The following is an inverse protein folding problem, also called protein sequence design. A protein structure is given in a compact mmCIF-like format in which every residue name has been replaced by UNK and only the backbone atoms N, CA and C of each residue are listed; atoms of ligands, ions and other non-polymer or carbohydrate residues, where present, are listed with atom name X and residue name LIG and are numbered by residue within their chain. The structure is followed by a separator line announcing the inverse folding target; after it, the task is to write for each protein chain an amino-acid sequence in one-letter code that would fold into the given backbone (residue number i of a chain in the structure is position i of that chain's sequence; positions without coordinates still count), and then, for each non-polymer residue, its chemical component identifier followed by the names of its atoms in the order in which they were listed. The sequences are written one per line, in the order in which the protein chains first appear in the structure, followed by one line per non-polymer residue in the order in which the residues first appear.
data_IF_066686965452
#
_entry.id   IF_066686965452
#
_cell.length_a   1.000
_cell.length_b   1.000
_cell.length_c   1.000
_cell.angle_alpha   90.00
_cell.angle_beta   90.00
_cell.angle_gamma   90.00
#
_symmetry.space_group_name_H-M   'P 1'
#
loop_
_entity.id
_entity.type
_entity.pdbx_description
1 polymer ?
#
# COMPACT_ATOMS: atom_id res chain seq x y z
N UNK A 1 9.20 24.66 -11.85
CA UNK A 1 9.22 24.16 -13.02
C UNK A 1 7.89 23.71 -13.54
N UNK A 2 7.24 23.85 -14.28
CA UNK A 2 5.70 23.94 -14.31
C UNK A 2 4.74 22.47 -14.25
N UNK A 3 4.39 22.18 -13.13
CA UNK A 3 3.39 20.73 -12.75
C UNK A 3 3.08 20.14 -14.03
N UNK A 4 2.06 21.07 -14.89
CA UNK A 4 2.16 20.39 -16.19
C UNK A 4 2.80 19.89 -17.36
N UNK A 5 4.16 20.34 -17.22
CA UNK A 5 5.16 19.63 -17.98
C UNK A 5 5.76 18.17 -17.60
N UNK A 6 5.54 17.90 -16.06
CA UNK A 6 6.24 16.79 -15.65
C UNK A 6 5.02 15.92 -15.59
N UNK A 7 3.95 16.35 -15.63
CA UNK A 7 2.50 15.32 -15.12
C UNK A 7 2.22 14.17 -16.82
N UNK A 8 2.48 15.74 -18.00
CA UNK A 8 2.77 15.23 -18.92
C UNK A 8 3.69 14.05 -19.85
N UNK A 9 5.18 14.23 -18.71
CA UNK A 9 6.07 12.63 -19.46
C UNK A 9 5.97 11.80 -18.48
N UNK A 10 4.72 11.71 -17.15
CA UNK A 10 4.72 10.16 -16.35
C UNK A 10 3.31 9.84 -17.62
N UNK A 11 2.48 10.91 -17.85
CA UNK A 11 1.10 10.44 -18.61
C UNK A 11 1.98 9.47 -19.64
N UNK A 12 3.15 10.19 -20.39
CA UNK A 12 3.51 9.46 -21.41
C UNK A 12 4.30 8.63 -21.07
N UNK A 13 5.15 8.18 -20.08
CA UNK A 13 5.90 6.74 -19.57
C UNK A 13 4.87 6.26 -19.20
N UNK A 14 3.88 6.53 -18.82
CA UNK A 14 2.72 5.02 -18.33
C UNK A 14 2.06 4.43 -19.06
N UNK A 15 2.00 4.95 -20.34
CA UNK A 15 1.45 4.87 -21.74
C UNK A 15 2.34 3.98 -22.31
N UNK A 16 3.50 4.28 -22.24
CA UNK A 16 4.68 3.51 -22.98
C UNK A 16 4.72 1.90 -22.19
N UNK A 17 4.64 1.87 -20.98
CA UNK A 17 4.60 0.88 -20.08
C UNK A 17 3.16 0.04 -20.42
N UNK A 18 1.79 0.67 -20.58
CA UNK A 18 0.82 0.00 -20.57
C UNK A 18 0.86 -1.20 -21.71
N UNK A 19 1.14 0.06 -22.96
CA UNK A 19 1.25 -1.08 -24.34
C UNK A 19 2.56 -2.03 -24.45
N UNK A 20 3.67 -2.17 -23.30
CA UNK A 20 4.35 -2.92 -23.59
C UNK A 20 3.79 -4.26 -22.70
N UNK A 21 3.33 -4.24 -21.55
CA UNK A 21 2.51 -5.27 -20.97
C UNK A 21 1.15 -5.60 -21.58
N UNK A 22 0.97 -4.64 -22.25
CA UNK A 22 -0.51 -5.37 -23.56
C UNK A 22 0.19 -6.55 -24.04
N UNK A 23 1.16 -5.79 -24.95
CA UNK A 23 1.98 -7.27 -25.36
C UNK A 23 2.63 -7.88 -25.05
N UNK A 24 2.86 -8.05 -24.12
CA UNK A 24 3.37 -9.19 -22.90
C UNK A 24 2.56 -10.14 -22.76
N UNK A 25 1.12 -9.51 -22.41
CA UNK A 25 -0.36 -10.62 -22.03
C UNK A 25 -0.16 -11.17 -23.70
N UNK A 26 -0.94 -10.37 -24.77
CA UNK A 26 -1.01 -10.79 -26.27
C UNK A 26 -0.14 -11.82 -26.51
N UNK A 27 1.30 -11.73 -26.50
CA UNK A 27 2.32 -12.66 -26.82
C UNK A 27 2.38 -13.85 -26.26
N UNK A 28 2.13 -14.11 -24.79
CA UNK A 28 2.01 -14.89 -23.74
C UNK A 28 0.65 -16.06 -24.29
N UNK A 29 -0.23 -16.23 -25.37
CA UNK A 29 -0.88 -16.77 -25.97
C UNK A 29 -0.13 -17.53 -26.95
N UNK A 30 1.21 -18.21 -27.27
CA UNK A 30 1.75 -19.00 -27.45
C UNK A 30 2.25 -19.78 -26.81
N UNK A 31 0.62 -20.68 -26.89
CA UNK A 31 1.30 -22.96 -26.49
C UNK A 31 2.20 -22.93 -26.38
N UNK A 32 2.64 -23.97 -25.30
CA UNK A 32 3.96 -24.67 -25.20
C UNK A 32 3.92 -25.29 -26.65
N UNK A 33 5.26 -25.77 -26.89
CA UNK A 33 5.17 -26.86 -28.07
C UNK A 33 4.35 -28.15 -28.16
N UNK A 34 3.97 -28.19 -27.52
CA UNK A 34 2.91 -30.21 -27.08
C UNK A 34 1.43 -29.84 -26.90
N UNK A 35 0.53 -28.49 -26.93
CA UNK A 35 -0.72 -28.43 -27.58
C UNK A 35 -1.47 -29.52 -26.18
N UNK A 36 -1.45 -29.00 -25.08
CA UNK A 36 -2.17 -29.89 -23.88
C UNK A 36 -2.96 -28.30 -23.04
N UNK A 37 -4.30 -28.60 -22.98
CA UNK A 37 -4.97 -27.69 -21.98
C UNK A 37 -4.52 -28.04 -20.66
N UNK A 38 -3.45 -27.73 -20.23
CA UNK A 38 -3.39 -27.38 -18.43
C UNK A 38 -3.36 -26.31 -17.96
N UNK A 39 -4.73 -26.91 -17.36
CA UNK A 39 -5.54 -25.92 -16.09
C UNK A 39 -5.17 -24.70 -15.12
N UNK A 40 -3.94 -24.35 -15.98
CA UNK A 40 -3.15 -23.11 -15.15
C UNK A 40 -2.51 -22.41 -16.27
N UNK A 41 -2.51 -22.13 -17.57
CA UNK A 41 -1.64 -21.53 -18.70
C UNK A 41 -2.28 -20.02 -18.62
N UNK A 42 -3.24 -19.63 -18.13
CA UNK A 42 -4.11 -18.38 -18.60
C UNK A 42 -3.73 -17.83 -17.22
N UNK A 43 -3.83 -18.19 -16.19
CA UNK A 43 -3.73 -17.48 -14.65
C UNK A 43 -1.72 -16.90 -14.81
N UNK A 44 -0.96 -17.83 -15.30
CA UNK A 44 0.21 -17.65 -14.46
C UNK A 44 0.80 -16.33 -15.92
N UNK A 45 0.11 -15.84 -16.90
CA UNK A 45 1.39 -14.69 -17.08
C UNK A 45 0.17 -13.22 -16.80
N UNK A 46 -1.02 -13.61 -16.66
CA UNK A 46 -2.21 -12.35 -15.84
C UNK A 46 -1.71 -12.53 -14.61
N UNK A 47 -1.32 -13.01 -14.03
CA UNK A 47 -1.32 -12.93 -12.39
C UNK A 47 0.21 -12.07 -12.56
N UNK A 48 1.66 -12.55 -13.45
CA UNK A 48 3.01 -11.88 -13.51
C UNK A 48 2.21 -10.38 -13.66
N UNK A 49 1.41 -10.40 -14.72
CA UNK A 49 1.00 -8.70 -15.45
C UNK A 49 0.80 -7.91 -14.08
N UNK A 50 0.22 -8.85 -13.32
CA UNK A 50 -0.79 -7.54 -12.36
C UNK A 50 -0.22 -7.24 -11.26
N UNK A 51 0.83 -8.42 -11.32
CA UNK A 51 2.00 -8.05 -10.00
C UNK A 51 2.62 -6.92 -10.81
N UNK A 52 2.94 -6.90 -11.50
CA UNK A 52 4.05 -5.94 -12.59
C UNK A 52 3.97 -4.54 -12.31
N UNK A 53 2.22 -4.85 -12.58
CA UNK A 53 1.60 -3.23 -12.71
C UNK A 53 1.10 -2.95 -11.74
N UNK A 54 0.39 -3.57 -10.53
CA UNK A 54 0.66 -3.35 -9.32
C UNK A 54 1.86 -2.68 -8.23
N UNK A 55 3.35 -3.36 -8.71
CA UNK A 55 4.34 -2.81 -8.35
C UNK A 55 5.04 -1.11 -8.97
N UNK A 56 4.65 -1.37 -10.62
CA UNK A 56 4.83 -0.08 -11.05
C UNK A 56 3.47 1.39 -10.88
N UNK A 57 2.49 0.97 -10.53
CA UNK A 57 1.57 1.93 -10.21
C UNK A 57 1.83 2.45 -8.93
N UNK A 58 2.23 1.12 -7.31
CA UNK A 58 2.80 1.84 -6.45
C UNK A 58 3.96 2.66 -6.11
N UNK A 59 4.88 2.49 -6.57
CA UNK A 59 6.40 3.20 -7.28
C UNK A 59 5.74 4.87 -7.94
N UNK A 60 5.09 4.74 -8.78
CA UNK A 60 4.71 5.85 -9.40
C UNK A 60 3.68 6.59 -8.67
N UNK A 61 2.87 6.08 -7.85
CA UNK A 61 1.81 6.56 -6.70
C UNK A 61 3.04 7.21 -5.66
N UNK A 62 3.36 6.82 -5.02
CA UNK A 62 4.63 7.08 -3.94
C UNK A 62 5.63 8.18 -4.68
N UNK A 63 6.18 8.15 -5.69
CA UNK A 63 6.89 9.15 -6.46
C UNK A 63 6.11 10.69 -6.52
N UNK A 64 4.67 10.40 -6.99
CA UNK A 64 3.50 11.53 -6.94
C UNK A 64 3.34 11.83 -5.86
N UNK A 65 2.90 10.96 -4.81
CA UNK A 65 2.82 11.74 -3.52
C UNK A 65 4.02 12.60 -2.68
N UNK A 66 5.06 11.84 -2.78
CA UNK A 66 6.01 12.60 -2.28
C UNK A 66 6.69 13.88 -2.96
N UNK A 67 6.63 13.78 -4.31
CA UNK A 67 6.57 15.05 -4.75
C UNK A 67 5.52 16.09 -4.84
N UNK A 68 4.43 15.69 -4.66
CA UNK A 68 2.95 16.62 -4.55
C UNK A 68 3.49 17.37 -2.96
N UNK A 69 3.69 16.65 -1.97
CA UNK A 69 3.95 16.82 -0.24
C UNK A 69 5.14 18.02 -0.66
N UNK A 70 6.38 17.28 -1.37
CA UNK A 70 8.08 18.46 -1.82
C UNK A 70 7.57 19.73 -2.08
N UNK A 71 6.67 19.90 -2.94
CA UNK A 71 6.42 21.25 -3.64
C UNK A 71 5.61 22.16 -3.23
N UNK A 72 4.44 21.24 -2.41
CA UNK A 72 3.13 22.35 -1.79
C UNK A 72 4.25 23.46 -0.61
N UNK A 73 3.56 24.62 -0.31
CA UNK A 73 3.72 24.99 0.61
C UNK A 73 3.49 24.45 2.21
N UNK A 74 2.73 23.56 2.28
CA UNK A 74 1.73 23.17 3.14
C UNK A 74 2.71 22.00 3.77
N UNK A 75 4.46 21.64 3.49
CA UNK A 75 4.89 20.45 3.78
C UNK A 75 4.50 20.21 5.33
N UNK A 76 4.30 20.95 6.51
CA UNK A 76 4.30 21.03 7.56
C UNK A 76 2.78 20.46 8.29
N UNK A 77 1.85 21.03 7.09
CA UNK A 77 0.31 20.35 7.56
C UNK A 77 0.49 18.95 7.03
N UNK A 78 0.93 18.33 6.27
CA UNK A 78 1.06 16.77 6.25
C UNK A 78 1.91 16.26 6.73
N UNK A 79 3.26 16.92 6.88
CA UNK A 79 4.43 16.03 8.00
C UNK A 79 4.31 15.79 9.80
N UNK A 80 3.19 17.03 10.02
CA UNK A 80 2.82 17.05 11.35
C UNK A 80 2.10 15.54 11.63
N UNK A 81 0.89 15.18 10.60
CA UNK A 81 0.13 14.39 10.91
C UNK A 81 0.78 12.66 11.08
N UNK A 82 1.84 12.84 9.87
CA UNK A 82 2.11 11.99 9.27
C UNK A 82 3.23 11.27 10.58
N UNK A 83 4.23 12.43 11.45
CA UNK A 83 4.83 12.49 12.13
C UNK A 83 4.49 11.70 13.63
N UNK A 84 3.51 12.52 13.65
CA UNK A 84 2.47 11.72 14.77
C UNK A 84 1.99 10.23 14.23
N UNK A 85 1.34 9.97 13.69
CA UNK A 85 1.37 8.43 13.16
C UNK A 85 2.13 7.72 13.40
N UNK A 86 3.95 7.91 12.67
CA UNK A 86 5.23 7.06 13.13
C UNK A 86 4.98 7.20 14.69
N UNK A 87 4.99 8.28 15.34
CA UNK A 87 5.08 7.96 16.85
C UNK A 87 4.17 7.05 17.49
N UNK A 88 2.96 7.28 17.19
CA UNK A 88 1.81 5.99 17.70
C UNK A 88 2.53 4.87 17.26
N UNK A 89 2.83 4.26 15.80
CA UNK A 89 3.43 3.40 15.47
C UNK A 89 4.57 2.74 16.39
N UNK A 90 5.47 3.44 16.55
CA UNK A 90 6.50 3.34 17.63
C UNK A 90 6.05 2.60 18.84
N UNK A 91 5.18 3.23 19.28
CA UNK A 91 4.43 3.41 20.91
C UNK A 91 3.95 2.15 20.78
N UNK A 92 3.44 1.75 19.90
CA UNK A 92 2.46 0.27 19.73
C UNK A 92 3.32 -0.97 19.34
N UNK A 93 4.59 -0.50 18.78
CA UNK A 93 5.27 -0.92 18.70
C UNK A 93 6.55 -1.89 19.72
N UNK A 94 6.61 -0.97 20.67
CA UNK A 94 7.11 -0.97 22.18
C UNK A 94 6.19 -1.28 22.91
N UNK A 95 4.68 -1.51 22.85
CA UNK A 95 4.19 -2.12 23.58
C UNK A 95 3.62 -3.97 23.17
N UNK A 96 3.82 -3.61 21.50
CA UNK A 96 3.37 -5.04 20.89
C UNK A 96 4.13 -5.88 21.21
N UNK A 97 3.10 -7.17 21.44
CA UNK A 97 3.79 -8.07 21.71
C UNK A 97 4.52 -9.06 20.66
N UNK A 98 5.30 -9.97 21.18
CA UNK A 98 6.12 -10.96 20.57
C UNK A 98 6.52 -11.84 20.23
N UNK A 99 5.05 -12.81 21.00
CA UNK A 99 5.09 -14.20 21.02
C UNK A 99 5.26 -14.64 19.71
N UNK A 100 5.81 -15.84 19.02
CA UNK A 100 5.92 -16.42 18.27
C UNK A 100 4.22 -17.22 17.88
N UNK A 101 4.08 -16.93 16.47
CA UNK A 101 2.76 -17.83 16.46
C UNK A 101 2.68 -19.51 16.26
N UNK A 102 2.24 -20.23 16.61
CA UNK A 102 2.36 -21.77 17.11
C UNK A 102 0.69 -21.98 16.82
N UNK A 103 0.97 -22.87 14.96
CA UNK A 103 -0.06 -23.41 14.94
C UNK A 103 0.30 -24.91 14.44
N UNK A 104 -0.90 -25.81 15.43
CA UNK A 104 -0.32 -27.20 15.66
C UNK A 104 1.57 -28.17 15.98
N UNK A 105 2.47 -27.19 16.72
CA UNK A 105 3.43 -27.28 17.14
C UNK A 105 4.60 -26.28 16.25
N UNK A 106 4.04 -26.28 15.04
CA UNK A 106 4.99 -25.42 13.64
C UNK A 106 4.58 -24.16 14.24
N UNK A 107 5.97 -23.53 14.28
CA UNK A 107 5.67 -21.71 14.28
C UNK A 107 5.59 -21.37 12.65
N UNK A 108 4.47 -20.54 12.81
CA UNK A 108 4.03 -20.68 11.31
C UNK A 108 4.14 -18.70 10.99
N UNK A 109 4.59 -18.07 12.37
CA UNK A 109 5.40 -16.89 11.74
C UNK A 109 6.02 -16.89 13.07
N UNK A 110 7.47 -16.04 12.94
CA UNK A 110 8.92 -15.60 13.41
C UNK A 110 8.26 -14.90 14.29
N UNK A 111 8.69 -14.48 15.78
CA UNK A 111 8.65 -13.74 16.66
C UNK A 111 8.56 -12.23 15.91
N UNK A 112 9.72 -11.78 15.17
CA UNK A 112 9.33 -10.51 14.74
C UNK A 112 8.28 -10.30 13.58
N UNK A 113 7.80 -11.18 12.70
CA UNK A 113 7.00 -10.56 12.03
C UNK A 113 5.53 -10.09 13.21
N UNK A 114 5.42 -11.45 13.99
CA UNK A 114 4.61 -10.93 14.95
C UNK A 114 4.11 -10.18 15.44
N UNK A 115 5.42 -9.59 16.11
CA UNK A 115 5.77 -8.14 16.84
C UNK A 115 5.09 -7.19 16.00
N UNK A 116 5.76 -7.32 14.26
CA UNK A 116 4.82 -5.73 13.59
C UNK A 116 3.59 -5.75 13.11
N UNK A 117 3.01 -7.18 13.15
CA UNK A 117 1.53 -7.17 13.19
C UNK A 117 0.97 -6.93 14.44
N UNK A 118 1.38 -7.21 15.88
CA UNK A 118 0.70 -6.99 16.93
C UNK A 118 0.78 -5.53 17.09
N UNK A 119 2.18 -4.97 16.69
CA UNK A 119 2.17 -3.67 16.78
C UNK A 119 1.21 -2.85 16.28
N UNK A 120 0.57 -2.97 14.85
CA UNK A 120 0.02 -2.29 13.44
C UNK A 120 -1.67 -2.50 13.76
N UNK A 121 -1.53 -3.82 14.73
CA UNK A 121 -3.46 -4.40 15.53
C UNK A 121 -3.37 -3.54 16.33
N UNK A 122 -2.24 -2.75 17.51
CA UNK A 122 -2.53 -2.16 18.74
C UNK A 122 -2.61 -0.67 18.26
N UNK A 123 -1.83 0.19 16.93
CA UNK A 123 -1.90 1.18 16.59
C UNK A 123 -3.43 1.44 16.18
N UNK A 124 -3.98 0.21 15.47
CA UNK A 124 -5.42 0.42 14.42
C UNK A 124 -6.26 0.63 15.65
N UNK A 125 -6.29 0.07 16.76
CA UNK A 125 -7.39 0.03 17.90
C UNK A 125 -7.42 1.50 18.56
N UNK A 126 -5.72 1.72 18.99
CA UNK A 126 -5.64 3.35 19.14
C UNK A 126 -6.51 4.40 18.91
N UNK A 127 -6.24 3.97 17.34
CA UNK A 127 -6.83 5.46 16.53
C UNK A 127 -8.20 5.26 16.21
N UNK A 128 -8.85 4.22 16.43
CA UNK A 128 -9.97 3.73 16.01
C UNK A 128 -10.64 4.23 17.22
N UNK A 129 -10.31 4.01 18.33
CA UNK A 129 -10.89 4.01 19.41
C UNK A 129 -10.73 6.07 19.82
N UNK A 130 -9.54 6.86 19.53
CA UNK A 130 -9.08 8.24 19.08
C UNK A 130 -10.59 8.40 18.04
N UNK A 131 -10.78 7.84 17.06
CA UNK A 131 -11.78 8.47 16.12
C UNK A 131 -13.27 7.83 16.64
N UNK A 132 -13.56 6.71 17.33
CA UNK A 132 -14.73 7.40 18.03
C UNK A 132 -15.12 8.14 18.54
N UNK A 133 -13.95 8.73 19.89
CA UNK A 133 -14.14 9.83 20.54
C UNK A 133 -14.67 11.34 20.49
N UNK A 134 -13.27 11.10 18.87
CA UNK A 134 -13.84 12.99 18.49
C UNK A 134 -14.96 12.87 17.39
N UNK A 135 -15.55 11.82 17.40
CA UNK A 135 -16.77 11.37 16.68
C UNK A 135 -18.12 12.20 17.20
N UNK A 136 -17.99 11.43 18.94
CA UNK A 136 -19.35 11.58 20.36
C UNK A 136 -18.81 13.16 20.52
N UNK A 137 -17.70 13.65 19.97
CA UNK A 137 -17.29 14.96 20.90
C UNK A 137 -17.77 16.08 19.66
N UNK A 138 -17.40 15.37 18.33
CA UNK A 138 -17.70 16.48 17.12
C UNK A 138 -19.51 16.84 16.96
N UNK A 139 -20.63 15.03 17.34
CA UNK A 139 -21.58 15.54 17.00
C UNK A 139 -22.19 16.28 18.32
N UNK A 140 -21.41 15.70 20.01
CA UNK A 140 -21.75 16.68 20.76
C UNK A 140 -21.89 18.26 20.66
N UNK A 141 -20.87 18.56 20.53
CA UNK A 141 -21.12 20.09 19.78
C UNK A 141 -21.65 20.96 18.86
N UNK A 142 -21.81 20.04 17.80
CA UNK A 142 -22.68 20.19 17.09
C UNK A 142 -24.20 20.23 17.22
N UNK A 143 -24.62 19.62 18.31
CA UNK A 143 -25.90 19.57 19.34
C UNK A 143 -25.99 21.05 19.84
N UNK A 144 -24.47 21.47 20.66
CA UNK A 144 -24.77 22.65 21.25
C UNK A 144 -24.83 23.88 20.45
N UNK A 145 -24.70 23.77 19.30
CA UNK A 145 -24.89 25.37 18.67
C UNK A 145 -25.83 25.66 17.81
#
# INVERSE_FOLDING_TARGET
MNLKKFTRIAVLALSVISIILWFFVATSDSVDEQGRPDGGVMTSPLIFTSLIITFVTVVLTLIYSFKGILSSNNLKKTLTPFALMIGLFILSYIIGNSDPVIKDGVEIVSSGTSKLVSASLNMFYILALAAFGLLLYSSFVRFKK
#
